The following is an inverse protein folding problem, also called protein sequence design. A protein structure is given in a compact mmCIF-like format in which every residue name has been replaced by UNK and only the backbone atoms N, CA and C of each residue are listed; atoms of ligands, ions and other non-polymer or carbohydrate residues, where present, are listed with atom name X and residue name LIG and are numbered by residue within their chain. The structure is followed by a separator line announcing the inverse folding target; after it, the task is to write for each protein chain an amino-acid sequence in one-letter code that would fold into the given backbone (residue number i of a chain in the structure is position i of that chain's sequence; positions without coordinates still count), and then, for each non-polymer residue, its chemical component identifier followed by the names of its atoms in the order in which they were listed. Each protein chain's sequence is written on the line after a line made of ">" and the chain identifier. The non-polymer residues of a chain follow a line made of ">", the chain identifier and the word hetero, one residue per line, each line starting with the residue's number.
data_IF_786054068222
#
_entry.id   IF_786054068222
#
_cell.length_a   1.000
_cell.length_b   1.000
_cell.length_c   1.000
_cell.angle_alpha   90.00
_cell.angle_beta   90.00
_cell.angle_gamma   90.00
#
_symmetry.space_group_name_H-M   'P 1'
#
loop_
_entity.id
_entity.type
_entity.pdbx_description
1 polymer ?
#
# COMPACT_ATOMS: atom_id res chain seq x y z
N UNK A 1 2.97 33.11 -16.60
CA UNK A 1 2.07 33.76 -16.60
C UNK A 1 0.98 32.66 -16.49
N UNK A 2 0.61 31.91 -16.96
CA UNK A 2 -0.33 30.73 -16.89
C UNK A 2 -0.76 30.68 -14.82
N UNK A 3 0.17 30.37 -13.74
CA UNK A 3 -0.11 30.44 -12.51
C UNK A 3 -0.78 32.03 -12.12
N UNK A 4 -0.82 33.01 -12.57
CA UNK A 4 -1.28 34.08 -12.41
C UNK A 4 -2.54 34.37 -12.66
N UNK A 5 -3.65 33.36 -13.40
CA UNK A 5 -4.55 33.33 -13.78
C UNK A 5 -5.51 32.80 -12.54
N UNK A 6 -6.82 33.87 -12.80
CA UNK A 6 -8.07 33.69 -11.76
C UNK A 6 -8.24 32.53 -11.85
N UNK A 7 -9.23 32.22 -13.15
CA UNK A 7 -9.78 31.43 -13.85
C UNK A 7 -9.34 30.43 -13.77
N UNK A 8 -10.08 29.29 -13.55
CA UNK A 8 -9.59 28.19 -14.11
C UNK A 8 -10.06 27.73 -15.42
N UNK A 9 -8.95 26.97 -16.22
CA UNK A 9 -9.15 26.48 -17.50
C UNK A 9 -10.35 25.33 -17.87
N UNK A 10 -10.94 24.87 -18.77
CA UNK A 10 -11.70 23.38 -18.88
C UNK A 10 -10.08 22.68 -20.15
N UNK A 11 -9.73 21.77 -19.84
CA UNK A 11 -8.85 20.97 -20.65
C UNK A 11 -9.70 20.17 -21.40
N UNK A 12 -11.12 19.41 -21.51
CA UNK A 12 -11.96 18.70 -21.82
C UNK A 12 -11.39 16.80 -21.75
N UNK A 13 -11.19 16.64 -22.68
CA UNK A 13 -10.90 14.93 -22.92
C UNK A 13 -9.29 14.91 -23.16
N UNK A 14 -8.29 14.39 -22.08
CA UNK A 14 -7.00 14.50 -22.45
C UNK A 14 -6.76 12.70 -22.52
N UNK A 15 -5.69 12.41 -23.33
CA UNK A 15 -5.07 11.25 -23.82
C UNK A 15 -3.80 11.34 -22.78
N UNK A 16 -2.68 11.77 -22.97
CA UNK A 16 -1.88 12.29 -21.53
C UNK A 16 -1.66 13.32 -21.45
N UNK A 17 -1.33 13.40 -20.02
CA UNK A 17 -0.91 14.76 -19.39
C UNK A 17 0.30 14.63 -18.51
N UNK A 18 1.12 15.14 -18.86
CA UNK A 18 2.66 14.56 -18.37
C UNK A 18 3.18 16.17 -17.88
N UNK A 19 3.25 16.15 -16.51
CA UNK A 19 3.39 17.71 -16.07
C UNK A 19 4.88 17.58 -15.31
N UNK A 20 5.71 18.04 -15.67
CA UNK A 20 7.31 17.95 -14.84
C UNK A 20 7.71 19.22 -14.28
N UNK A 21 8.27 19.46 -13.17
CA UNK A 21 8.63 20.14 -11.78
C UNK A 21 7.77 21.35 -12.20
N UNK A 22 7.73 22.65 -12.70
CA UNK A 22 7.14 23.68 -12.17
C UNK A 22 5.78 23.17 -12.77
N UNK A 23 6.04 22.76 -13.82
CA UNK A 23 4.47 23.06 -14.91
C UNK A 23 2.86 21.94 -13.85
N UNK A 24 3.83 20.90 -12.79
CA UNK A 24 2.85 20.48 -11.78
C UNK A 24 2.03 21.93 -11.24
N UNK A 25 2.45 22.66 -10.65
CA UNK A 25 1.50 24.01 -10.48
C UNK A 25 0.34 24.43 -11.12
N UNK A 26 0.84 23.92 -12.43
CA UNK A 26 -0.49 24.41 -13.47
C UNK A 26 -2.09 23.66 -13.58
N UNK A 27 -1.77 22.65 -12.80
CA UNK A 27 -3.19 21.73 -12.40
C UNK A 27 -3.86 22.18 -11.48
N UNK A 28 -3.68 23.36 -10.57
CA UNK A 28 -4.42 24.08 -9.64
C UNK A 28 -5.29 25.11 -10.61
N UNK A 29 -4.70 25.42 -11.81
CA UNK A 29 -5.56 26.19 -12.64
C UNK A 29 -6.87 25.70 -13.75
N UNK A 30 -6.77 24.11 -13.64
CA UNK A 30 -7.31 23.56 -14.66
C UNK A 30 -8.61 22.77 -14.35
N UNK A 31 -9.64 23.03 -14.83
CA UNK A 31 -11.23 22.58 -14.53
C UNK A 31 -10.92 21.03 -14.86
N UNK A 32 -10.57 20.36 -13.88
CA UNK A 32 -10.62 18.76 -14.20
C UNK A 32 -11.80 17.88 -14.18
N UNK A 33 -12.81 18.39 -12.88
CA UNK A 33 -14.05 17.65 -12.20
C UNK A 33 -14.78 16.94 -13.58
N UNK A 34 -14.76 17.16 -14.75
CA UNK A 34 -15.49 16.70 -15.56
C UNK A 34 -14.60 16.19 -17.02
N UNK A 35 -13.13 16.48 -16.63
CA UNK A 35 -12.88 15.83 -17.51
C UNK A 35 -12.34 13.94 -17.29
N UNK A 36 -12.36 13.46 -18.66
CA UNK A 36 -11.65 12.03 -18.66
C UNK A 36 -10.38 12.51 -19.31
N UNK A 37 -9.35 11.47 -18.60
CA UNK A 37 -7.65 11.58 -18.58
C UNK A 37 -7.50 10.11 -18.93
N UNK A 38 -6.64 9.38 -19.95
CA UNK A 38 -5.87 8.74 -19.96
C UNK A 38 -4.85 8.23 -19.14
N UNK A 39 -3.95 9.51 -19.17
CA UNK A 39 -3.00 9.37 -18.35
C UNK A 39 -2.23 10.80 -18.01
N UNK A 40 -2.60 10.67 -16.49
CA UNK A 40 -1.94 11.45 -15.62
C UNK A 40 -0.68 11.32 -15.22
N UNK A 41 0.91 12.12 -15.78
CA UNK A 41 2.19 11.78 -15.31
C UNK A 41 1.88 13.74 -14.07
N UNK A 42 2.42 13.32 -12.62
CA UNK A 42 3.16 14.73 -12.01
C UNK A 42 4.55 14.04 -11.78
N UNK A 43 5.56 14.75 -11.80
CA UNK A 43 6.83 14.07 -11.18
C UNK A 43 7.43 15.58 -10.78
N UNK A 44 8.12 15.78 -9.58
CA UNK A 44 8.56 17.35 -9.05
C UNK A 44 9.63 16.60 -8.52
N UNK A 45 11.01 17.62 -8.88
CA UNK A 45 12.02 17.10 -8.65
C UNK A 45 12.61 17.81 -6.87
N UNK A 46 12.00 19.14 -6.77
CA UNK A 46 12.25 19.83 -5.87
C UNK A 46 10.47 20.56 -5.13
N UNK A 47 10.92 20.61 -3.96
CA UNK A 47 9.51 20.99 -3.05
C UNK A 47 8.76 22.47 -3.79
N UNK A 48 9.76 23.36 -4.07
CA UNK A 48 9.45 24.11 -4.97
C UNK A 48 8.59 23.83 -5.97
N UNK A 49 8.74 23.17 -6.75
CA UNK A 49 7.82 22.84 -7.99
C UNK A 49 6.26 22.90 -7.96
N UNK A 50 6.21 21.82 -6.33
CA UNK A 50 4.83 21.56 -5.61
C UNK A 50 4.23 23.11 -5.01
N UNK A 51 5.12 23.94 -4.76
CA UNK A 51 4.60 25.08 -3.56
C UNK A 51 3.40 25.77 -3.79
N UNK A 52 3.08 25.79 -5.32
CA UNK A 52 2.08 26.51 -5.49
C UNK A 52 0.71 25.57 -5.65
N UNK A 53 0.63 24.24 -5.63
CA UNK A 53 -0.15 23.29 -5.45
C UNK A 53 -0.33 23.12 -3.61
N UNK A 54 0.56 23.01 -3.07
CA UNK A 54 0.79 22.80 -1.49
C UNK A 54 0.10 24.01 -0.69
N UNK A 55 -0.04 25.35 -1.23
CA UNK A 55 -0.13 26.48 -1.07
C UNK A 55 -2.32 26.55 -1.20
N UNK A 56 -2.26 25.56 -2.13
CA UNK A 56 -4.05 25.46 -1.89
C UNK A 56 -5.16 25.46 -0.84
N UNK A 57 -5.82 26.42 -0.42
CA UNK A 57 -6.72 26.20 0.57
C UNK A 57 -7.64 24.67 0.12
N UNK A 58 -8.12 25.45 -0.90
CA UNK A 58 -8.97 24.49 -1.36
C UNK A 58 -8.74 23.30 -2.22
N UNK A 59 -8.96 21.76 -1.76
CA UNK A 59 -8.59 20.71 -2.45
C UNK A 59 -9.47 20.43 -3.51
N UNK A 60 -9.06 19.97 -5.09
CA UNK A 60 -9.39 20.33 -6.71
C UNK A 60 -9.46 18.60 -6.72
N UNK A 61 -10.10 18.58 -7.54
CA UNK A 61 -11.07 17.45 -8.58
C UNK A 61 -10.07 17.21 -9.88
N UNK A 62 -9.47 15.45 -10.26
CA UNK A 62 -8.82 15.51 -11.35
C UNK A 62 -9.61 14.27 -11.96
N UNK A 63 -11.02 14.76 -11.71
CA UNK A 63 -12.12 13.99 -12.49
C UNK A 63 -11.97 12.22 -12.46
N UNK A 64 -12.80 12.01 -13.97
CA UNK A 64 -12.02 10.18 -13.97
C UNK A 64 -10.73 9.91 -15.01
N UNK A 65 -9.54 9.40 -14.28
CA UNK A 65 -8.62 9.28 -15.12
C UNK A 65 -8.21 7.37 -14.86
N UNK A 66 -8.13 7.26 -16.05
CA UNK A 66 -7.72 5.63 -16.43
C UNK A 66 -5.89 5.18 -15.26
N UNK A 67 -5.15 6.03 -15.56
CA UNK A 67 -3.45 6.23 -14.92
C UNK A 67 -2.86 7.21 -14.76
N UNK A 68 -2.82 7.50 -13.19
CA UNK A 68 -2.38 8.83 -12.23
C UNK A 68 -0.90 8.22 -11.67
N UNK A 69 -0.29 8.54 -11.61
CA UNK A 69 1.31 8.56 -11.87
C UNK A 69 2.02 10.07 -11.06
N UNK A 70 2.25 9.95 -9.61
CA UNK A 70 2.93 11.19 -8.78
C UNK A 70 4.08 10.56 -8.34
N UNK A 71 5.11 11.35 -8.88
CA UNK A 71 6.38 10.55 -8.60
C UNK A 71 7.37 11.65 -7.56
N UNK A 72 8.31 11.63 -6.98
CA UNK A 72 9.27 12.49 -5.84
C UNK A 72 8.06 13.54 -5.11
N UNK A 73 8.25 14.80 -5.09
CA UNK A 73 7.53 15.95 -4.23
C UNK A 73 6.12 15.65 -5.15
N UNK A 74 6.04 15.18 -6.00
CA UNK A 74 4.28 15.49 -6.80
C UNK A 74 3.57 14.90 -6.19
N UNK A 75 3.94 13.51 -5.06
CA UNK A 75 3.32 12.52 -4.06
C UNK A 75 2.37 13.40 -3.16
N UNK A 76 3.28 14.63 -2.58
CA UNK A 76 2.53 15.80 -1.78
C UNK A 76 1.28 16.10 -2.69
N UNK A 77 1.40 16.09 -3.79
CA UNK A 77 -0.08 16.99 -4.43
C UNK A 77 -1.20 16.54 -4.07
N UNK A 78 -1.32 14.98 -3.80
CA UNK A 78 -2.27 13.88 -3.43
C UNK A 78 -2.86 14.89 -2.08
N UNK A 79 -2.41 15.32 -1.19
CA UNK A 79 -3.04 16.17 0.00
C UNK A 79 -3.87 17.21 -0.53
N UNK A 80 -3.87 17.49 -1.55
CA UNK A 80 -5.02 18.98 -2.24
C UNK A 80 -5.96 18.73 -3.27
N UNK A 81 -6.00 16.62 -3.07
CA UNK A 81 -7.27 16.55 -4.47
C UNK A 81 -7.97 15.81 -3.04
N UNK A 82 -9.08 16.38 -3.98
CA UNK A 82 -10.63 15.72 -3.44
C UNK A 82 -10.71 14.41 -4.15
N UNK A 83 -10.38 13.71 -3.79
CA UNK A 83 -10.86 11.82 -4.78
C UNK A 83 -11.97 11.12 -4.15
N UNK A 84 -12.67 11.55 -3.72
CA UNK A 84 -14.13 11.36 -3.29
C UNK A 84 -15.10 11.06 -4.22
N UNK A 85 -14.97 11.77 -5.44
CA UNK A 85 -15.42 11.86 -6.45
C UNK A 85 -14.94 11.20 -7.89
N UNK A 86 -13.51 10.98 -7.64
CA UNK A 86 -12.72 10.86 -8.16
C UNK A 86 -12.94 9.11 -9.01
N UNK A 87 -12.57 9.27 -10.11
CA UNK A 87 -12.43 7.36 -10.70
C UNK A 87 -10.97 7.08 -11.73
N UNK A 88 -10.55 5.97 -10.83
CA UNK A 88 -8.86 6.01 -10.93
C UNK A 88 -9.15 4.42 -10.93
N UNK A 89 -8.76 4.09 -12.29
CA UNK A 89 -7.99 2.98 -12.76
C UNK A 89 -7.03 2.37 -11.74
N UNK A 90 -6.13 3.07 -12.15
CA UNK A 90 -4.63 2.32 -11.67
C UNK A 90 -3.94 4.00 -10.76
N UNK A 91 -3.56 4.17 -9.84
CA UNK A 91 -3.08 4.88 -9.23
C UNK A 91 -2.09 4.55 -8.72
N UNK A 92 -0.70 4.95 -8.95
CA UNK A 92 0.85 5.19 -8.36
C UNK A 92 1.77 6.22 -7.67
N UNK A 93 1.56 5.96 -5.96
CA UNK A 93 2.62 6.77 -5.96
C UNK A 93 4.49 6.12 -5.73
N UNK A 94 5.15 7.41 -6.12
CA UNK A 94 6.54 6.50 -5.82
C UNK A 94 7.69 7.44 -5.68
N UNK A 95 8.02 7.50 -4.49
CA UNK A 95 9.21 8.42 -3.57
C UNK A 95 10.30 7.78 -3.27
N UNK A 96 11.28 8.20 -3.72
CA UNK A 96 12.57 7.72 -3.24
C UNK A 96 13.32 8.24 -1.86
N UNK A 97 12.72 9.41 -1.31
CA UNK A 97 13.07 10.01 -0.29
C UNK A 97 12.11 10.32 0.49
N UNK A 98 12.80 10.75 1.53
CA UNK A 98 11.42 10.88 2.79
C UNK A 98 10.79 12.46 2.60
N UNK A 99 11.67 13.54 2.53
CA UNK A 99 11.30 14.64 1.97
C UNK A 99 10.38 14.49 0.98
N UNK A 100 10.22 13.18 0.15
CA UNK A 100 8.88 13.66 -1.19
C UNK A 100 7.38 13.39 -0.57
N UNK A 101 7.57 12.71 1.14
CA UNK A 101 6.39 12.71 1.36
C UNK A 101 5.72 13.18 2.59
N UNK A 102 6.76 14.51 2.89
CA UNK A 102 6.76 15.20 4.02
C UNK A 102 5.99 15.50 4.33
N UNK A 103 4.96 16.32 3.13
CA UNK A 103 3.56 17.39 2.85
C UNK A 103 2.72 16.55 3.26
N UNK A 104 2.63 15.11 2.90
CA UNK A 104 1.29 14.11 3.69
C UNK A 104 1.40 13.70 4.59
N UNK A 105 2.89 12.99 4.91
CA UNK A 105 2.85 12.48 6.78
C UNK A 105 2.45 13.66 7.35
N UNK A 106 2.75 15.09 7.53
CA UNK A 106 2.35 15.95 8.11
C UNK A 106 0.89 16.29 8.23
N UNK A 107 0.11 15.86 7.79
CA UNK A 107 -1.73 15.79 7.71
C UNK A 107 -1.84 15.34 8.95
N UNK A 108 -2.67 15.89 9.80
CA UNK A 108 -3.11 15.33 11.18
C UNK A 108 -4.16 14.71 10.90
N UNK A 109 -5.33 14.53 9.74
CA UNK A 109 -6.12 14.02 9.44
C UNK A 109 -5.90 13.27 8.24
N UNK A 110 -6.53 11.93 7.91
CA UNK A 110 -6.62 10.59 6.99
C UNK A 110 -7.39 11.37 5.65
N UNK A 111 -6.40 11.46 4.71
CA UNK A 111 -7.63 12.08 3.28
C UNK A 111 -8.49 10.80 2.51
N UNK A 112 -9.34 10.75 1.96
CA UNK A 112 -10.09 9.62 1.33
C UNK A 112 -9.29 9.37 -0.22
N UNK A 113 -8.68 8.26 -0.09
CA UNK A 113 -8.26 7.78 -1.43
C UNK A 113 -9.40 7.74 -3.09
N UNK A 114 -10.67 7.93 -2.64
CA UNK A 114 -11.50 7.81 -3.75
C UNK A 114 -11.63 6.65 -4.28
N UNK A 115 -12.39 6.39 -4.81
CA UNK A 115 -12.25 4.92 -5.87
C UNK A 115 -11.20 4.40 -6.96
N UNK A 116 -10.39 3.92 -6.23
CA UNK A 116 -9.28 2.83 -6.84
C UNK A 116 -9.47 1.89 -7.04
N UNK A 117 -9.28 1.22 -8.48
CA UNK A 117 -9.32 -0.04 -8.46
C UNK A 117 -7.93 -0.90 -8.50
N UNK A 118 -6.71 -0.19 -8.53
CA UNK A 118 -5.43 -0.76 -8.78
C UNK A 118 -5.13 0.29 -7.93
N UNK A 119 -4.04 0.27 -6.83
CA UNK A 119 -3.14 1.40 -6.25
C UNK A 119 -1.59 0.60 -6.09
N UNK A 120 -0.81 1.10 -6.03
CA UNK A 120 0.91 1.07 -6.25
C UNK A 120 1.62 1.99 -5.37
N UNK A 121 2.29 1.68 -3.83
CA UNK A 121 2.87 2.67 -3.34
C UNK A 121 4.14 1.93 -3.14
N UNK A 122 5.20 2.55 -3.56
CA UNK A 122 6.52 2.45 -3.77
C UNK A 122 7.32 2.92 -3.02
N UNK A 123 8.48 2.58 -2.42
CA UNK A 123 9.28 3.22 -1.41
C UNK A 123 8.81 3.94 -0.43
N UNK A 124 9.45 5.47 0.12
CA UNK A 124 8.44 6.29 1.33
C UNK A 124 7.27 6.09 1.01
N UNK A 125 6.65 5.76 -0.52
CA UNK A 125 5.37 6.25 -0.34
C UNK A 125 4.57 5.00 0.34
N UNK A 126 5.13 4.19 0.60
CA UNK A 126 4.39 2.93 1.55
C UNK A 126 4.46 3.58 2.82
N UNK A 127 4.65 4.57 3.62
CA UNK A 127 4.66 5.71 4.87
C UNK A 127 3.16 6.56 4.32
N UNK A 128 2.70 6.80 3.07
CA UNK A 128 1.45 7.28 2.58
C UNK A 128 -0.01 6.92 2.99
N UNK A 129 0.65 5.15 3.17
CA UNK A 129 -0.94 4.75 3.62
C UNK A 129 -1.42 5.13 4.90
N UNK A 130 -0.81 5.18 6.01
CA UNK A 130 -1.17 5.71 7.52
C UNK A 130 -2.03 6.99 7.57
N UNK A 131 -1.65 7.45 6.32
CA UNK A 131 -2.76 8.67 6.09
C UNK A 131 -3.77 9.26 5.43
N UNK A 132 -3.88 7.79 4.44
CA UNK A 132 -5.05 7.37 3.71
C UNK A 132 -6.20 6.55 4.57
N UNK A 133 -7.69 7.14 4.12
CA UNK A 133 -8.69 6.67 4.85
C UNK A 133 -9.40 5.70 3.62
N UNK A 134 -8.98 4.37 4.12
CA UNK A 134 -9.61 3.47 3.02
C UNK A 134 -10.96 2.36 3.49
N UNK A 135 -11.58 2.70 4.40
CA UNK A 135 -12.81 1.98 5.08
C UNK A 135 -13.79 2.05 4.25
N UNK A 136 -14.05 3.14 3.61
CA UNK A 136 -15.00 3.00 2.46
C UNK A 136 -14.43 2.90 0.74
N UNK A 137 -13.12 2.49 0.79
CA UNK A 137 -12.74 2.46 -0.11
C UNK A 137 -12.85 0.80 -0.46
N UNK A 138 -13.42 0.37 -2.36
CA UNK A 138 -13.08 -0.73 -2.61
C UNK A 138 -11.83 -1.36 -3.33
N UNK A 139 -10.60 -1.40 -3.18
CA UNK A 139 -9.70 -1.74 -4.01
C UNK A 139 -9.27 -3.78 -4.70
N UNK A 140 -9.38 -3.75 -5.49
CA UNK A 140 -9.09 -5.24 -6.47
C UNK A 140 -7.77 -5.12 -6.20
N UNK A 141 -7.12 -4.27 -6.14
CA UNK A 141 -5.39 -4.62 -5.92
C UNK A 141 -4.89 -3.16 -5.24
N UNK A 142 -4.03 -3.72 -4.37
CA UNK A 142 -3.14 -2.89 -3.27
C UNK A 142 -1.40 -3.70 -3.26
N UNK A 143 -0.86 -2.93 -4.15
CA UNK A 143 0.39 -3.09 -3.82
C UNK A 143 1.20 -2.20 -2.77
N UNK A 144 2.04 -2.76 -1.76
CA UNK A 144 3.41 -2.09 -1.12
C UNK A 144 4.74 -2.50 -1.67
N UNK A 145 6.00 -1.64 -2.05
CA UNK A 145 6.78 -2.33 -2.29
C UNK A 145 7.69 -1.23 -1.85
N UNK A 146 8.64 -1.50 -0.84
CA UNK A 146 9.79 -0.94 -0.49
C UNK A 146 11.15 -1.72 -0.35
N UNK A 147 11.99 -0.81 -0.70
CA UNK A 147 13.36 -1.66 -0.82
C UNK A 147 14.41 -1.38 0.10
N UNK A 148 14.01 -0.39 1.10
CA UNK A 148 14.73 -0.69 2.03
C UNK A 148 14.15 -0.29 3.38
N UNK A 149 14.49 -0.46 4.05
CA UNK A 149 13.60 -0.69 5.94
C UNK A 149 13.41 0.92 5.96
N UNK A 150 14.24 1.86 5.63
CA UNK A 150 13.66 3.55 5.68
C UNK A 150 12.49 3.67 5.44
N UNK A 151 12.07 3.23 4.29
CA UNK A 151 10.79 3.51 3.79
C UNK A 151 9.82 2.96 3.96
N UNK A 152 9.91 2.31 5.11
CA UNK A 152 8.86 1.64 5.74
C UNK A 152 8.90 2.27 7.08
N UNK A 153 9.65 2.83 7.61
CA UNK A 153 10.21 3.49 9.35
C UNK A 153 8.85 3.97 9.76
N UNK A 154 8.26 5.48 8.85
CA UNK A 154 6.78 5.83 9.36
C UNK A 154 5.79 5.04 9.55
N UNK A 155 5.31 3.83 8.94
CA UNK A 155 4.47 2.86 9.10
C UNK A 155 4.57 2.21 10.40
N UNK A 156 6.02 1.79 10.63
CA UNK A 156 6.50 1.31 11.69
C UNK A 156 6.17 1.80 13.15
N UNK A 157 6.79 3.16 13.05
CA UNK A 157 6.32 3.85 14.61
C UNK A 157 5.24 4.28 14.69
N UNK A 158 4.39 4.22 13.36
CA UNK A 158 2.26 4.14 13.92
C UNK A 158 2.50 3.23 15.16
N UNK A 159 1.78 3.55 16.63
CA UNK A 159 1.63 3.21 17.63
C UNK A 159 0.01 2.63 17.39
N UNK A 160 -0.79 2.84 16.67
CA UNK A 160 -2.34 2.73 16.27
C UNK A 160 -2.39 1.97 15.10
N UNK A 161 -2.72 0.42 15.47
CA UNK A 161 -3.18 -0.39 13.77
C UNK A 161 -3.91 0.47 13.39
N UNK A 162 -3.89 0.84 11.89
CA UNK A 162 -5.21 1.19 10.72
C UNK A 162 -5.50 -0.11 9.89
N UNK A 163 -6.52 0.41 9.51
CA UNK A 163 -7.10 -0.82 8.53
C UNK A 163 -7.20 -0.28 7.34
N UNK A 164 -6.94 -1.08 6.28
CA UNK A 164 -6.68 -1.36 4.80
C UNK A 164 -8.01 -1.39 4.04
N UNK A 165 -8.87 -1.30 4.61
CA UNK A 165 -10.47 -1.44 4.42
C UNK A 165 -10.64 -3.08 3.43
N UNK A 166 -12.04 -3.14 2.22
CA UNK A 166 -11.39 -4.02 1.82
C UNK A 166 -10.81 -4.24 0.77
N UNK A 167 -10.22 -5.22 0.27
CA UNK A 167 -8.87 -5.46 -0.20
C UNK A 167 -9.24 -6.74 -0.73
N UNK A 168 -9.34 -6.63 -2.18
CA UNK A 168 -9.79 -8.84 -3.15
C UNK A 168 -8.47 -8.71 -3.53
N UNK A 169 -7.19 -8.15 -3.47
CA UNK A 169 -6.07 -9.00 -3.37
C UNK A 169 -4.96 -7.39 -2.97
N UNK A 170 -3.66 -8.11 -2.37
CA UNK A 170 -3.22 -7.55 -1.44
C UNK A 170 -1.38 -8.21 -1.32
N UNK A 171 -0.78 -7.07 -1.88
CA UNK A 171 0.81 -7.44 -2.06
C UNK A 171 1.79 -6.83 -1.46
N UNK A 172 1.83 -7.27 -0.12
CA UNK A 172 3.62 -6.93 0.54
C UNK A 172 4.60 -7.33 0.05
N UNK A 173 5.24 -6.59 -0.48
CA UNK A 173 6.98 -6.99 -1.08
C UNK A 173 8.10 -6.74 0.02
N UNK A 174 9.07 -7.16 -0.03
CA UNK A 174 10.16 -6.89 0.41
C UNK A 174 10.06 -5.96 2.02
N UNK A 175 10.70 -4.87 2.28
CA UNK A 175 10.31 -4.20 3.88
C UNK A 175 9.21 -3.85 4.12
N UNK A 176 7.87 -3.96 2.69
CA UNK A 176 6.65 -3.41 3.35
C UNK A 176 5.46 -4.51 3.98
N UNK A 177 6.52 -5.93 3.85
CA UNK A 177 6.21 -6.85 5.00
C UNK A 177 5.72 -6.60 6.36
N UNK A 178 6.77 -5.09 6.78
CA UNK A 178 6.52 -4.89 8.06
C UNK A 178 5.56 -4.07 8.21
N UNK A 179 4.57 -3.68 7.23
CA UNK A 179 3.39 -3.09 7.26
C UNK A 179 2.08 -4.00 7.95
N UNK A 180 2.37 -4.98 7.91
CA UNK A 180 1.34 -5.90 8.30
C UNK A 180 1.30 -6.46 9.96
N UNK A 181 2.28 -5.77 10.68
CA UNK A 181 2.65 -5.81 11.94
C UNK A 181 1.71 -4.64 12.49
N UNK A 182 1.01 -3.54 11.71
CA UNK A 182 0.31 -2.51 12.54
C UNK A 182 -0.68 -2.49 11.57
N UNK A 183 -1.39 -3.48 10.87
CA UNK A 183 -2.68 -3.68 10.33
C UNK A 183 -3.54 -3.61 11.71
N UNK A 184 -4.73 -3.22 11.83
CA UNK A 184 -5.90 -3.96 12.72
C UNK A 184 -6.35 -4.92 12.12
N UNK A 185 -6.48 -6.09 12.83
CA UNK A 185 -7.64 -6.99 12.58
C UNK A 185 -9.13 -6.66 12.37
N UNK A 186 -9.45 -5.73 13.07
CA UNK A 186 -10.62 -5.43 13.20
C UNK A 186 -10.72 -4.59 12.15
N UNK A 187 -12.11 -4.96 11.31
CA UNK A 187 -12.85 -3.98 10.39
C UNK A 187 -11.97 -4.26 8.69
N UNK A 188 -10.68 -5.41 8.62
CA UNK A 188 -10.26 -5.59 7.26
C UNK A 188 -10.42 -6.79 6.51
N UNK A 189 -11.34 -6.95 5.48
CA UNK A 189 -11.35 -7.81 4.72
C UNK A 189 -10.51 -8.31 3.72
N UNK A 190 -9.40 -8.98 3.23
CA UNK A 190 -8.44 -9.13 2.22
C UNK A 190 -9.38 -10.57 2.20
N UNK A 191 -8.83 -10.32 0.43
CA UNK A 191 -9.88 -11.37 -0.61
C UNK A 191 -8.41 -12.44 -0.53
N UNK A 192 -7.51 -12.20 -0.99
CA UNK A 192 -5.93 -12.85 -1.40
C UNK A 192 -5.41 -11.42 -0.51
N UNK A 193 -4.07 -12.35 0.42
CA UNK A 193 -2.60 -11.54 0.66
C UNK A 193 -1.42 -12.34 0.53
N UNK A 194 -0.66 -11.82 -0.18
CA UNK A 194 0.71 -12.27 -0.83
C UNK A 194 1.89 -11.45 -0.28
N UNK A 195 2.41 -12.66 0.09
CA UNK A 195 4.47 -11.84 1.00
C UNK A 195 4.64 -12.28 -0.01
N UNK A 196 5.86 -11.44 -0.16
CA UNK A 196 6.95 -12.10 -0.82
C UNK A 196 8.56 -11.33 -0.52
N UNK A 197 9.43 -11.88 -0.06
CA UNK A 197 10.69 -11.37 0.27
C UNK A 197 11.96 -12.23 -0.52
N UNK A 198 12.57 -11.01 -1.05
CA UNK A 198 14.01 -11.88 -1.70
C UNK A 198 14.93 -12.09 -0.81
N UNK A 199 15.37 -11.21 0.39
CA UNK A 199 16.24 -11.58 1.67
C UNK A 199 15.58 -11.65 2.77
N UNK A 200 16.68 -12.33 3.57
CA UNK A 200 16.29 -12.61 5.39
C UNK A 200 15.78 -10.92 5.77
N UNK A 201 16.75 -9.90 5.49
CA UNK A 201 16.51 -8.33 6.40
C UNK A 201 15.20 -7.81 6.15
N UNK A 202 14.36 -8.63 4.59
CA UNK A 202 13.08 -7.99 4.75
C UNK A 202 11.88 -8.22 5.75
N UNK A 203 12.28 -9.29 6.44
CA UNK A 203 11.42 -9.86 7.55
C UNK A 203 11.92 -9.95 8.46
N UNK A 204 12.97 -9.17 8.78
CA UNK A 204 13.49 -9.03 10.17
C UNK A 204 12.90 -8.21 11.05
N UNK A 205 12.30 -7.33 10.69
CA UNK A 205 11.28 -6.50 11.75
C UNK A 205 10.15 -7.71 12.55
N UNK A 206 9.69 -8.24 11.00
CA UNK A 206 8.00 -9.19 11.57
C UNK A 206 8.62 -10.02 12.42
N UNK A 207 9.70 -10.38 11.85
CA UNK A 207 10.48 -11.86 13.04
C UNK A 207 10.86 -11.08 14.74
N UNK A 208 11.00 -9.65 14.75
CA UNK A 208 11.84 -9.20 15.75
C UNK A 208 10.35 -9.00 16.87
N UNK A 209 8.79 -9.50 15.95
CA UNK A 209 7.83 -9.25 17.25
C UNK A 209 7.64 -10.21 18.40
N UNK A 210 7.76 -9.47 19.32
CA UNK A 210 7.74 -10.48 20.45
C UNK A 210 6.31 -11.54 20.39
N UNK A 211 5.22 -10.74 20.28
CA UNK A 211 3.86 -11.05 20.05
C UNK A 211 3.76 -11.80 18.69
N UNK A 212 2.90 -12.58 18.26
CA UNK A 212 2.56 -12.75 17.29
C UNK A 212 1.28 -11.98 16.61
N UNK A 213 1.30 -11.41 15.10
CA UNK A 213 0.16 -10.74 14.73
C UNK A 213 -0.35 -11.02 14.03
N UNK A 214 -1.76 -10.52 14.09
CA UNK A 214 -3.21 -11.32 13.50
C UNK A 214 -3.17 -10.78 12.14
N UNK A 215 -3.17 -11.33 10.90
CA UNK A 215 -3.90 -10.77 9.59
C UNK A 215 -5.24 -10.35 9.14
N UNK A 216 -6.27 -10.67 10.59
CA UNK A 216 -7.55 -10.58 10.14
C UNK A 216 -8.11 -11.42 9.19
N UNK A 217 -9.40 -10.80 8.99
CA UNK A 217 -10.27 -11.32 7.87
C UNK A 217 -9.67 -11.54 6.65
N UNK A 218 -8.64 -12.96 6.28
CA UNK A 218 -7.93 -13.14 5.30
C UNK A 218 -8.92 -14.46 4.55
N UNK A 219 -9.02 -14.99 3.32
CA UNK A 219 -9.84 -15.59 2.77
C UNK A 219 -8.45 -16.66 2.05
N UNK A 220 -7.83 -16.36 1.47
CA UNK A 220 -6.40 -16.82 1.08
C UNK A 220 -4.87 -15.89 1.23
N UNK A 221 -4.25 -16.72 1.49
CA UNK A 221 -2.86 -16.12 1.82
C UNK A 221 -2.14 -17.32 1.07
N UNK A 222 -0.63 -16.51 0.20
CA UNK A 222 0.35 -16.96 -0.51
C UNK A 222 1.79 -15.82 0.03
N UNK A 223 2.47 -17.01 0.55
CA UNK A 223 3.99 -16.82 1.11
C UNK A 223 4.90 -17.63 0.34
N UNK A 224 6.00 -16.36 -0.60
CA UNK A 224 6.95 -16.77 -1.22
C UNK A 224 8.07 -16.19 -0.66
N UNK A 225 9.41 -16.97 -0.73
CA UNK A 225 10.55 -17.39 -0.64
C UNK A 225 11.19 -16.70 0.61
N UNK A 226 12.17 -15.78 1.53
CA UNK A 226 12.15 -15.69 3.24
C UNK A 226 10.68 -15.04 3.90
N UNK A 227 9.65 -14.50 2.88
CA UNK A 227 8.21 -14.04 3.98
C UNK A 227 7.91 -15.34 4.51
N UNK A 228 8.40 -16.76 3.65
CA UNK A 228 7.88 -17.96 4.13
C UNK A 228 8.06 -18.19 5.82
N UNK A 229 9.04 -17.63 6.50
CA UNK A 229 9.73 -17.44 7.95
C UNK A 229 8.69 -16.76 8.87
N UNK A 230 8.12 -16.04 8.54
CA UNK A 230 6.68 -14.97 8.89
C UNK A 230 5.58 -15.55 9.56
N UNK A 231 5.47 -17.20 9.09
CA UNK A 231 4.57 -17.73 9.57
C UNK A 231 4.71 -17.70 10.95
N UNK A 232 5.87 -18.16 11.99
CA UNK A 232 6.50 -18.41 12.76
C UNK A 232 5.49 -16.90 13.81
N UNK A 233 5.64 -15.90 13.43
CA UNK A 233 4.73 -14.64 14.30
C UNK A 233 3.45 -14.23 13.74
N UNK A 234 2.97 -15.35 12.84
CA UNK A 234 1.23 -15.04 11.78
C UNK A 234 0.40 -15.34 12.91
N UNK A 235 -0.57 -14.83 13.49
CA UNK A 235 -1.77 -15.82 13.59
C UNK A 235 -2.82 -15.51 12.55
N UNK A 236 -4.41 -16.02 12.69
CA UNK A 236 -5.49 -15.67 12.26
C UNK A 236 -6.66 -15.57 13.30
N UNK A 237 -7.20 -14.78 13.28
CA UNK A 237 -8.43 -14.67 13.90
C UNK A 237 -9.04 -16.35 13.93
N UNK A 238 -10.03 -16.21 15.22
CA UNK A 238 -10.16 -17.21 15.48
C UNK A 238 -11.88 -17.49 14.89
N UNK A 239 -12.58 -16.15 14.42
CA UNK A 239 -13.67 -16.88 13.77
C UNK A 239 -13.29 -16.60 12.02
N UNK A 240 -12.11 -16.36 11.48
CA UNK A 240 -11.64 -16.18 10.56
C UNK A 240 -11.47 -17.84 10.00
N UNK A 241 -11.81 -18.32 8.62
CA UNK A 241 -11.63 -19.62 8.16
C UNK A 241 -11.15 -19.35 6.73
N UNK A 242 -9.53 -19.93 6.53
CA UNK A 242 -8.89 -19.60 5.49
C UNK A 242 -9.37 -20.48 4.54
N UNK A 243 -9.50 -20.11 3.18
CA UNK A 243 -9.66 -20.98 2.24
C UNK A 243 -8.60 -21.79 1.65
N UNK A 244 -7.43 -20.99 1.63
CA UNK A 244 -5.95 -21.20 1.05
C UNK A 244 -5.06 -20.95 0.78
N UNK A 245 -4.46 -21.73 2.08
CA UNK A 245 -2.74 -21.52 2.26
C UNK A 245 -1.73 -21.45 1.01
N UNK A 246 -1.09 -21.13 0.69
CA UNK A 246 0.25 -21.59 -0.11
C UNK A 246 1.25 -21.68 0.65
N UNK A 247 2.28 -22.13 0.34
CA UNK A 247 3.57 -21.62 1.32
C UNK A 247 4.53 -22.47 0.45
N UNK A 248 5.57 -21.49 -0.39
CA UNK A 248 6.86 -21.52 -1.59
C UNK A 248 7.68 -20.91 -0.78
N UNK A 249 9.13 -22.20 -0.53
CA UNK A 249 10.20 -21.53 -0.13
C UNK A 249 11.17 -22.59 -0.27
N UNK A 250 13.03 -21.89 -0.81
CA UNK A 250 13.36 -23.65 -0.73
C UNK A 250 13.98 -23.88 0.73
N UNK A 251 14.54 -24.30 1.05
CA UNK A 251 15.88 -24.81 2.52
C UNK A 251 15.99 -23.81 3.25
N UNK A 252 16.50 -23.22 2.76
CA UNK A 252 17.15 -21.91 3.40
C UNK A 252 15.98 -20.84 3.80
N UNK A 253 14.82 -20.58 3.15
CA UNK A 253 13.75 -19.42 3.65
C UNK A 253 12.70 -20.68 4.84
N UNK A 254 12.62 -22.05 4.74
CA UNK A 254 12.09 -22.94 5.55
C UNK A 254 12.83 -23.30 6.82
N UNK A 255 14.11 -22.63 7.03
CA UNK A 255 15.50 -23.20 8.39
C UNK A 255 14.29 -22.88 9.29
N UNK A 256 14.17 -21.63 9.68
CA UNK A 256 13.45 -21.26 10.79
C UNK A 256 12.42 -21.78 11.38
N UNK A 257 11.48 -22.28 10.24
CA UNK A 257 10.15 -23.29 10.59
C UNK A 257 10.28 -24.41 11.40
N UNK A 258 11.79 -25.07 10.36
CA UNK A 258 12.05 -26.41 11.08
C UNK A 258 12.69 -26.31 12.38
N UNK A 259 13.22 -25.12 12.52
CA UNK A 259 13.61 -25.25 14.16
C UNK A 259 12.13 -24.92 15.49
N UNK A 260 11.15 -24.51 14.72
CA UNK A 260 10.10 -24.56 15.43
C UNK A 260 9.51 -26.34 15.99
N UNK A 261 8.69 -26.35 17.08
CA UNK A 261 8.49 -27.61 17.73
C UNK A 261 7.06 -28.33 17.05
N UNK A 262 7.03 -29.38 17.01
CA UNK A 262 5.58 -29.70 16.20
C UNK A 262 4.63 -29.27 16.82
N UNK A 263 3.47 -28.89 15.84
CA UNK A 263 2.34 -28.14 16.42
C UNK A 263 2.72 -27.17 17.19
N UNK A 264 3.88 -25.81 17.07
CA UNK A 264 3.72 -24.89 18.02
C UNK A 264 3.26 -23.56 16.87
N UNK A 265 3.35 -23.86 15.43
CA UNK A 265 2.72 -22.67 14.64
C UNK A 265 1.08 -22.77 14.56
N UNK A 266 0.28 -21.82 15.23
CA UNK A 266 -1.24 -21.91 14.97
C UNK A 266 -1.36 -20.90 13.90
N UNK A 267 -2.09 -21.72 12.96
CA UNK A 267 -2.41 -20.76 11.67
C UNK A 267 -4.34 -20.84 11.87
N UNK A 268 -4.51 -21.21 12.76
CA UNK A 268 -6.23 -21.89 12.88
C UNK A 268 -6.89 -22.16 11.66
N UNK A 269 -8.04 -22.00 11.46
CA UNK A 269 -8.73 -22.96 10.83
C UNK A 269 -8.44 -22.99 9.34
N UNK A 270 -8.10 -23.78 8.29
CA UNK A 270 -7.56 -23.81 7.08
C UNK A 270 -8.43 -25.16 6.34
N UNK A 271 -9.46 -24.70 5.72
CA UNK A 271 -10.87 -25.68 4.88
C UNK A 271 -10.23 -26.51 4.01
N UNK A 272 -8.66 -26.39 3.50
CA UNK A 272 -7.87 -27.71 2.78
C UNK A 272 -7.57 -27.17 1.49
N UNK A 273 -7.21 -25.86 0.88
CA UNK A 273 -6.50 -25.61 0.06
C UNK A 273 -5.04 -25.42 0.26
N UNK A 274 -4.00 -25.43 -0.76
CA UNK A 274 -3.04 -25.15 -0.79
C UNK A 274 -1.98 -25.42 0.18
N UNK A 275 -2.53 -26.67 0.84
CA UNK A 275 -1.18 -27.46 1.58
C UNK A 275 -0.42 -28.59 1.09
N UNK A 276 -1.03 -28.92 0.20
CA UNK A 276 -0.09 -30.34 -0.99
C UNK A 276 0.85 -29.85 -1.37
N UNK A 277 1.16 -28.49 -1.49
CA UNK A 277 2.35 -28.47 -2.29
C UNK A 277 3.89 -27.82 -0.99
N UNK A 278 3.40 -28.40 0.57
CA UNK A 278 3.80 -27.95 1.65
C UNK A 278 4.55 -29.25 1.78
N UNK A 279 6.13 -29.28 1.82
CA UNK A 279 6.71 -30.27 2.72
C UNK A 279 6.21 -31.02 3.93
N UNK A 280 6.12 -32.47 3.81
CA UNK A 280 5.42 -32.65 4.88
C UNK A 280 6.47 -32.61 6.79
N UNK A 281 7.45 -31.78 6.71
CA UNK A 281 8.49 -31.78 8.01
C UNK A 281 7.83 -30.28 7.85
N UNK A 282 7.44 -29.62 7.14
CA UNK A 282 6.75 -28.13 7.15
C UNK A 282 5.26 -28.59 8.17
N UNK A 283 4.42 -29.45 7.28
CA UNK A 283 3.24 -29.84 7.63
C UNK A 283 3.33 -29.87 9.20
N UNK A 284 4.31 -31.21 9.57
CA UNK A 284 4.33 -31.18 11.04
C UNK A 284 4.60 -30.04 12.09
N UNK A 285 4.65 -28.82 11.85
CA UNK A 285 4.87 -27.84 12.24
C UNK A 285 3.61 -27.08 12.73
N UNK A 286 2.72 -27.35 11.84
CA UNK A 286 1.48 -25.92 11.58
C UNK A 286 0.50 -27.02 12.35
N UNK A 287 -0.26 -26.16 13.23
CA UNK A 287 -1.68 -26.53 14.05
C UNK A 287 -3.12 -25.82 13.20
#
# INVERSE_FOLDING_TARGET
>A
EVLAQENPFCVGRVKDMDLEDYAVGVITKMSLKDCEIERLTLDASEEAHVAAVLAQENPFCVGRVKNMRLYKYAVGVITKMSLKDCEIEEFKLDASEEAHVAAVLAQENPFCAGRVKHMFLEDYAVGVITKMSLKDCEIERLTLDAREEAHVAEVLAQEKPFCVGRVKSMWLKEYAMGVITKMSPEDCEIGTLWLTASEEAHVAEVLAQEKPFCVGGVKRVNIWDYAASVITKMTIHEDNTMESFVLVGNEDHLSRILEEKDRSIELGRIRTGGLDSIPERIKRKLR
#
